data_IF_305899838861
#
_entry.id   IF_305899838861
#
_cell.length_a   1.000
_cell.length_b   1.000
_cell.length_c   1.000
_cell.angle_alpha   90.00
_cell.angle_beta   90.00
_cell.angle_gamma   90.00
#
_symmetry.space_group_name_H-M   'P 1'
#
loop_
_entity.id
_entity.type
_entity.pdbx_description
1 polymer ?
#
# COMPACT_ATOMS: atom_id res chain seq x y z
N UNK A 1 5.18 2.20 -10.94
CA UNK A 1 4.93 2.16 -9.22
C UNK A 1 3.48 3.63 -9.64
N UNK A 2 2.65 3.62 -8.59
CA UNK A 2 1.82 3.93 -8.46
C UNK A 2 1.83 5.39 -9.04
N UNK A 3 1.33 6.63 -9.17
CA UNK A 3 1.63 8.08 -9.96
C UNK A 3 0.99 9.28 -8.78
N UNK A 4 0.45 8.76 -8.40
CA UNK A 4 -0.16 9.64 -6.96
C UNK A 4 0.72 9.63 -5.68
N UNK A 5 1.04 11.30 -5.36
CA UNK A 5 1.73 11.65 -4.24
C UNK A 5 2.13 10.23 -3.17
N UNK A 6 0.94 9.77 -2.55
CA UNK A 6 0.99 9.19 -1.66
C UNK A 6 1.38 7.71 -1.73
N UNK A 7 0.73 6.67 -2.58
CA UNK A 7 1.03 5.71 -2.85
C UNK A 7 2.96 5.91 -3.90
N UNK A 8 2.68 6.48 -4.53
CA UNK A 8 4.13 6.69 -4.97
C UNK A 8 5.00 6.76 -3.80
N UNK A 9 5.40 7.85 -2.69
CA UNK A 9 6.29 7.76 -1.42
C UNK A 9 5.95 6.31 -1.14
N UNK A 10 5.07 5.75 -0.80
CA UNK A 10 4.78 4.45 -0.12
C UNK A 10 5.36 3.25 -1.24
N UNK A 11 5.34 3.49 -2.31
CA UNK A 11 6.28 2.43 -3.15
C UNK A 11 7.76 2.57 -2.99
N UNK A 12 8.06 3.88 -3.45
CA UNK A 12 9.45 4.24 -3.23
C UNK A 12 10.12 3.78 -1.67
N UNK A 13 9.39 4.10 -0.65
CA UNK A 13 9.64 3.29 0.92
C UNK A 13 9.80 1.96 0.82
N UNK A 14 9.00 1.06 0.22
CA UNK A 14 9.10 -0.50 0.26
C UNK A 14 10.10 -0.76 -0.62
N UNK A 15 11.06 0.15 -1.60
CA UNK A 15 11.80 -0.12 -2.55
C UNK A 15 13.57 -0.08 -1.46
N UNK A 16 13.16 1.16 -0.76
CA UNK A 16 14.06 1.38 0.13
C UNK A 16 14.18 0.09 1.23
N UNK A 17 13.16 -0.27 2.09
CA UNK A 17 13.33 -1.14 2.63
C UNK A 17 13.85 -2.42 2.07
N UNK A 18 13.62 -2.63 0.92
CA UNK A 18 14.28 -4.18 0.20
C UNK A 18 15.68 -3.72 -0.17
N UNK A 19 16.29 -2.51 0.17
CA UNK A 19 17.65 -2.37 -0.31
C UNK A 19 17.99 -1.97 -1.87
N UNK A 20 16.64 -1.68 -2.52
CA UNK A 20 16.76 -1.48 -4.18
C UNK A 20 17.18 0.12 -4.50
N UNK A 21 17.26 0.83 -3.43
CA UNK A 21 17.44 2.22 -3.55
C UNK A 21 17.22 3.14 -1.98
N UNK A 22 17.94 4.32 -1.96
CA UNK A 22 18.23 4.56 -0.80
C UNK A 22 17.39 6.07 -0.99
N UNK A 23 16.33 6.94 0.07
CA UNK A 23 15.55 8.22 0.05
C UNK A 23 16.50 9.33 0.72
N UNK A 24 16.38 9.96 0.53
CA UNK A 24 17.08 11.42 1.04
C UNK A 24 16.44 11.59 2.53
N UNK A 25 16.90 11.62 3.56
CA UNK A 25 16.71 11.94 5.05
C UNK A 25 15.78 13.32 5.01
N UNK A 26 14.29 12.61 5.34
CA UNK A 26 13.22 13.44 6.05
C UNK A 26 12.37 13.50 4.86
N UNK A 27 12.34 12.80 3.42
CA UNK A 27 11.60 12.32 2.44
C UNK A 27 10.04 12.37 2.99
N UNK A 28 10.22 11.45 3.50
CA UNK A 28 8.63 10.70 4.30
C UNK A 28 7.30 10.78 3.14
N UNK A 29 6.30 11.05 3.79
CA UNK A 29 5.35 10.86 2.85
C UNK A 29 5.00 11.30 1.39
N UNK A 30 5.82 12.56 1.34
CA UNK A 30 5.87 13.22 -0.07
C UNK A 30 7.06 12.34 -0.89
N UNK A 31 7.77 11.54 -0.24
CA UNK A 31 8.85 11.49 -1.41
C UNK A 31 8.63 11.28 -2.90
N UNK A 32 9.45 11.61 -3.75
CA UNK A 32 9.96 11.04 -5.25
C UNK A 32 10.86 10.43 -5.35
N UNK A 33 10.95 10.24 -6.55
CA UNK A 33 11.79 9.75 -7.69
C UNK A 33 12.97 10.80 -7.43
N UNK A 34 12.79 12.11 -7.77
CA UNK A 34 13.91 12.94 -7.35
C UNK A 34 14.58 13.14 -6.02
N UNK A 35 13.91 12.47 -5.06
CA UNK A 35 14.48 12.39 -3.82
C UNK A 35 15.32 11.14 -3.40
N UNK A 36 15.78 9.97 -4.14
CA UNK A 36 16.68 9.08 -4.35
C UNK A 36 18.12 9.41 -4.25
N UNK A 37 18.73 8.80 -3.55
CA UNK A 37 20.52 9.88 -3.19
C UNK A 37 21.04 8.47 -3.24
N UNK A 38 20.70 7.25 -3.84
CA UNK A 38 21.50 5.67 -4.00
C UNK A 38 20.37 4.94 -5.06
N UNK A 39 20.70 4.57 -6.12
CA UNK A 39 20.38 3.77 -6.88
C UNK A 39 21.25 2.77 -8.17
N UNK A 40 22.11 1.83 -6.83
CA UNK A 40 22.89 1.26 -7.72
C UNK A 40 22.60 0.15 -8.54
N UNK A 41 21.20 -0.32 -9.39
CA UNK A 41 21.00 -0.70 -10.19
C UNK A 41 20.36 -0.41 -11.31
N UNK A 42 20.78 1.64 -11.37
CA UNK A 42 20.02 2.33 -12.14
C UNK A 42 18.77 2.29 -12.86
N UNK A 43 17.99 1.98 -11.90
CA UNK A 43 16.34 1.77 -12.13
C UNK A 43 15.92 2.89 -12.75
N UNK A 44 15.17 2.62 -13.54
CA UNK A 44 14.16 3.80 -14.05
C UNK A 44 12.46 3.37 -13.18
N UNK A 45 12.00 4.55 -12.97
CA UNK A 45 10.74 4.96 -12.51
C UNK A 45 9.58 5.25 -13.82
N UNK A 46 9.10 4.29 -13.75
CA UNK A 46 7.34 4.66 -14.20
C UNK A 46 6.71 4.51 -13.93
N UNK A 47 5.92 6.03 -13.55
CA UNK A 47 4.91 6.96 -12.98
C UNK A 47 3.37 6.20 -13.78
N UNK A 48 2.51 5.43 -12.70
CA UNK A 48 1.35 5.06 -13.47
C UNK A 48 0.37 5.01 -12.67
N UNK A 49 -1.32 5.49 -13.51
CA UNK A 49 -2.26 5.37 -12.79
C UNK A 49 -2.55 3.80 -11.84
N UNK A 50 -2.36 3.95 -10.86
CA UNK A 50 -2.56 2.81 -9.53
C UNK A 50 -3.70 1.91 -10.15
N UNK A 51 -4.82 2.22 -10.87
CA UNK A 51 -5.67 0.55 -11.59
C UNK A 51 -5.22 -0.15 -12.66
N UNK A 52 -4.05 0.57 -13.69
CA UNK A 52 -3.10 0.46 -14.60
C UNK A 52 -2.65 -0.67 -14.47
N UNK A 53 -1.29 -0.19 -13.16
CA UNK A 53 -0.43 -1.37 -12.61
C UNK A 53 -0.57 -3.18 -13.00
N UNK A 54 -1.20 -3.72 -12.78
CA UNK A 54 -1.56 -4.88 -13.28
C UNK A 54 -2.04 -5.39 -14.47
N UNK A 55 -2.26 -4.31 -15.00
CA UNK A 55 -2.21 -4.33 -16.48
C UNK A 55 -0.42 -4.61 -17.60
N UNK A 56 0.46 -3.81 -16.65
CA UNK A 56 1.76 -3.56 -17.58
C UNK A 56 2.49 -4.61 -16.97
N UNK A 57 2.44 -5.57 -16.22
CA UNK A 57 3.41 -6.40 -15.11
C UNK A 57 4.45 -6.71 -16.78
N UNK A 58 3.96 -7.75 -17.68
CA UNK A 58 4.56 -7.96 -18.82
C UNK A 58 5.36 -7.24 -19.49
N UNK A 59 5.22 -5.42 -19.34
CA UNK A 59 6.16 -4.62 -20.14
C UNK A 59 7.20 -3.68 -19.03
N UNK A 60 7.20 -4.30 -17.67
CA UNK A 60 8.03 -3.74 -16.72
C UNK A 60 8.55 -4.99 -15.91
N UNK A 61 10.36 -4.46 -15.77
CA UNK A 61 10.67 -5.45 -14.29
C UNK A 61 10.22 -5.59 -13.07
N UNK A 62 9.71 -4.53 -12.90
CA UNK A 62 9.36 -5.05 -11.37
C UNK A 62 8.04 -4.23 -11.23
N UNK A 63 6.54 -3.94 -10.64
CA UNK A 63 5.66 -3.43 -11.14
C UNK A 63 5.20 -3.21 -8.90
N UNK A 64 5.56 -2.01 -8.57
CA UNK A 64 4.59 -2.12 -7.38
C UNK A 64 3.50 -1.50 -7.41
N UNK A 65 2.27 -2.44 -6.51
CA UNK A 65 0.79 -2.39 -7.14
C UNK A 65 0.34 -2.57 -5.75
N UNK A 66 -0.60 -1.62 -5.73
CA UNK A 66 -1.97 -1.75 -4.49
C UNK A 66 -2.59 -2.79 -4.57
N UNK A 67 -2.62 -3.49 -3.01
CA UNK A 67 -3.02 -4.77 -2.85
C UNK A 67 -4.58 -5.01 -3.32
N UNK A 68 -5.76 -3.78 -3.29
CA UNK A 68 -6.94 -4.42 -3.69
C UNK A 68 -7.29 -4.14 -5.42
N UNK A 69 -5.70 -3.52 -6.06
CA UNK A 69 -5.96 -3.83 -7.20
C UNK A 69 -5.02 -4.91 -7.96
N UNK A 70 -3.91 -5.36 -6.99
CA UNK A 70 -3.34 -7.12 -6.85
C UNK A 70 -4.50 -7.97 -7.29
N UNK A 71 -5.44 -7.86 -5.92
CA UNK A 71 -6.28 -8.92 -5.62
C UNK A 71 -7.35 -8.94 -6.63
N UNK A 72 -8.02 -7.56 -6.86
CA UNK A 72 -9.08 -7.52 -8.33
C UNK A 72 -8.28 -8.13 -9.86
N UNK A 73 -6.89 -8.00 -10.10
CA UNK A 73 -6.76 -8.77 -11.07
C UNK A 73 -6.23 -10.47 -10.64
N UNK A 74 -6.41 -10.69 -9.85
CA UNK A 74 -6.09 -12.28 -9.28
C UNK A 74 -4.90 -12.35 -9.09
N UNK A 75 -3.35 -11.55 -8.84
CA UNK A 75 -2.44 -11.63 -8.07
C UNK A 75 -2.61 -12.31 -6.61
N UNK A 76 -2.27 -13.11 -6.10
CA UNK A 76 -1.61 -13.42 -4.22
C UNK A 76 -0.93 -13.02 -4.36
N UNK A 77 -0.51 -11.95 -3.17
CA UNK A 77 0.80 -11.46 -2.05
C UNK A 77 1.57 -12.92 -1.62
N UNK A 78 1.14 -14.02 -2.00
CA UNK A 78 1.45 -15.40 -1.06
C UNK A 78 2.39 -15.66 -2.42
N UNK A 79 1.73 -15.80 -3.62
CA UNK A 79 2.56 -16.34 -4.94
C UNK A 79 3.18 -15.60 -5.82
N UNK A 80 2.66 -13.87 -5.82
CA UNK A 80 3.26 -13.62 -6.81
C UNK A 80 4.37 -12.55 -6.66
N UNK A 81 4.01 -11.89 -5.26
CA UNK A 81 4.47 -10.88 -4.59
C UNK A 81 6.32 -11.18 -4.04
N UNK A 82 6.94 -10.46 -5.31
CA UNK A 82 8.57 -10.66 -4.71
C UNK A 82 8.92 -10.36 -3.33
N UNK A 83 7.87 -9.38 -2.79
CA UNK A 83 8.56 -7.92 -1.43
C UNK A 83 6.92 -7.91 -1.16
N UNK A 84 7.03 -7.77 0.49
CA UNK A 84 5.76 -7.22 0.82
C UNK A 84 5.91 -5.88 2.12
N UNK A 85 5.36 -5.31 1.88
CA UNK A 85 5.50 -3.93 3.20
C UNK A 85 5.33 -4.88 4.99
N UNK A 86 6.21 -4.68 5.26
CA UNK A 86 6.16 -5.42 7.01
C UNK A 86 4.75 -4.57 7.13
N UNK A 87 3.95 -5.57 7.67
CA UNK A 87 3.06 -5.58 8.70
C UNK A 87 2.65 -4.58 10.34
N UNK A 88 4.34 -4.31 10.73
CA UNK A 88 4.37 -3.83 11.41
C UNK A 88 5.35 -2.23 11.27
N UNK A 89 5.48 -2.05 10.04
CA UNK A 89 6.37 -1.01 9.41
C UNK A 89 5.38 0.08 10.04
N UNK A 90 6.07 1.20 9.87
CA UNK A 90 5.39 2.86 9.91
C UNK A 90 4.81 3.04 8.43
N UNK A 91 5.07 2.38 7.67
CA UNK A 91 4.17 2.44 6.48
C UNK A 91 3.10 1.89 6.61
N UNK A 92 3.10 0.41 7.02
CA UNK A 92 2.05 -0.14 6.80
C UNK A 92 0.97 0.36 8.19
N UNK A 93 0.87 0.99 9.00
CA UNK A 93 0.10 1.57 10.31
C UNK A 93 -0.26 3.38 9.59
N UNK A 94 0.58 3.76 9.05
CA UNK A 94 0.97 5.19 8.28
C UNK A 94 -0.90 5.03 6.93
N UNK A 95 -0.47 3.70 6.28
CA UNK A 95 -1.64 3.98 5.14
C UNK A 95 -2.51 2.97 5.55
N UNK A 96 -2.59 2.14 6.23
CA UNK A 96 -3.81 1.61 6.98
C UNK A 96 -5.44 2.65 6.46
N UNK A 97 -6.09 1.77 5.67
CA UNK A 97 -7.42 1.95 5.06
C UNK A 97 -8.91 2.69 6.07
N UNK A 98 -9.19 3.58 6.43
CA UNK A 98 -9.60 4.56 6.69
C UNK A 98 -10.95 4.61 6.38
N UNK A 99 -12.38 4.53 7.71
CA UNK A 99 -13.48 4.98 7.38
C UNK A 99 -13.19 7.26 6.95
N UNK A 100 -13.62 7.38 5.79
CA UNK A 100 -13.66 8.99 5.68
C UNK A 100 -14.56 9.41 5.88
N UNK A 101 -15.18 10.39 6.19
CA UNK A 101 -16.54 11.40 6.45
C UNK A 101 -16.25 12.59 6.55
N UNK A 102 -17.48 13.90 5.88
CA UNK A 102 -17.40 15.06 5.86
C UNK A 102 -17.30 15.24 7.31
N UNK A 103 -16.30 16.28 7.94
CA UNK A 103 -16.42 16.70 9.34
C UNK A 103 -17.48 17.51 9.40
N UNK A 104 -17.73 16.85 11.22
CA UNK A 104 -18.88 17.02 11.78
C UNK A 104 -19.96 15.96 11.76
N UNK A 105 -19.57 14.86 11.27
CA UNK A 105 -20.13 13.53 10.94
C UNK A 105 -19.22 12.38 11.93
N UNK A 106 -18.40 12.77 12.28
CA UNK A 106 -17.12 12.02 12.81
C UNK A 106 -18.58 11.02 14.63
N UNK A 107 -19.28 12.15 14.74
CA UNK A 107 -19.75 11.37 16.11
C UNK A 107 -21.16 10.96 15.29
N UNK A 108 -21.48 10.63 14.56
CA UNK A 108 -22.87 10.54 13.72
C UNK A 108 -23.03 8.88 14.41
N UNK A 109 -24.32 9.03 14.79
CA UNK A 109 -24.16 7.44 15.44
C UNK A 109 -24.78 6.38 14.57
N UNK A 110 -24.70 6.51 13.03
CA UNK A 110 -24.57 5.46 11.99
C UNK A 110 -22.97 5.16 11.50
N UNK A 111 -22.11 6.21 11.79
CA UNK A 111 -20.72 6.16 11.11
C UNK A 111 -19.61 5.78 12.90
N UNK A 112 -20.29 6.00 13.63
CA UNK A 112 -19.54 5.00 14.87
C UNK A 112 -19.98 3.29 14.90
N UNK A 113 -21.67 3.22 14.60
CA UNK A 113 -22.14 1.58 13.92
C UNK A 113 -21.43 1.32 13.31
N UNK A 114 -21.55 1.74 12.09
CA UNK A 114 -20.25 1.33 11.44
C UNK A 114 -19.05 0.80 11.59
N UNK A 115 -18.44 1.85 12.27
CA UNK A 115 -16.92 1.57 12.75
C UNK A 115 -17.03 0.42 13.65
N UNK A 116 -17.27 0.61 14.35
CA UNK A 116 -17.31 -0.50 15.35
C UNK A 116 -18.27 -2.30 15.09
N UNK A 117 -19.34 -2.17 13.92
CA UNK A 117 -19.31 -2.98 13.26
C UNK A 117 -18.12 -3.92 11.98
N UNK A 118 -17.11 -2.72 11.85
CA UNK A 118 -16.13 -3.22 11.06
C UNK A 118 -14.44 -3.53 12.09
N UNK A 119 -14.88 -3.35 12.96
CA UNK A 119 -13.70 -3.77 13.90
C UNK A 119 -13.93 -4.55 15.11
N UNK A 120 -15.01 -5.61 14.62
CA UNK A 120 -14.71 -7.02 15.47
C UNK A 120 -14.27 -8.15 15.43
N UNK A 121 -13.92 -9.11 16.22
CA UNK A 121 -13.08 -10.51 16.21
C UNK A 121 -13.92 -11.18 14.76
N UNK A 122 -15.08 -11.09 14.58
CA UNK A 122 -15.56 -11.81 13.55
C UNK A 122 -15.35 -11.06 12.01
N UNK A 123 -14.59 -9.71 11.81
CA UNK A 123 -14.18 -8.99 10.74
C UNK A 123 -12.85 -9.28 10.90
N UNK A 124 -11.85 -9.63 11.58
CA UNK A 124 -10.13 -9.77 12.35
C UNK A 124 -10.12 -11.27 11.34
N UNK A 125 -10.89 -12.04 11.80
CA UNK A 125 -11.07 -13.50 11.17
C UNK A 125 -11.57 -13.69 10.05
N UNK A 126 -12.62 -13.06 9.58
CA UNK A 126 -12.60 -12.86 8.25
C UNK A 126 -11.81 -12.38 7.35
N UNK A 127 -11.03 -11.25 7.85
CA UNK A 127 -10.11 -10.60 7.05
C UNK A 127 -8.76 -11.83 6.66
N UNK A 128 -8.17 -12.17 7.74
CA UNK A 128 -7.33 -13.42 8.38
C UNK A 128 -7.40 -14.29 6.96
N UNK A 129 -8.73 -14.94 6.85
CA UNK A 129 -9.52 -16.24 6.79
C UNK A 129 -9.76 -15.95 4.72
N UNK A 130 -10.03 -14.97 4.30
CA UNK A 130 -10.66 -14.75 3.02
C UNK A 130 -9.27 -14.69 2.22
N UNK A 131 -8.43 -13.28 2.78
CA UNK A 131 -7.58 -12.64 2.07
C UNK A 131 -5.82 -13.65 1.97
N UNK A 132 -5.68 -14.47 2.32
CA UNK A 132 -4.51 -15.13 2.80
C UNK A 132 -3.19 -14.00 3.15
N UNK A 133 -3.64 -12.89 3.80
CA UNK A 133 -2.51 -12.11 4.10
C UNK A 133 -2.13 -10.87 2.91
N UNK A 134 -3.06 -11.00 1.76
CA UNK A 134 -3.43 -9.91 1.09
C UNK A 134 -3.98 -8.16 1.60
N UNK A 135 -4.56 -9.14 2.63
CA UNK A 135 -5.43 -7.66 3.77
C UNK A 135 -5.10 -8.20 5.02
N UNK A 136 -4.49 -7.33 5.95
CA UNK A 136 -4.50 -6.92 7.13
C UNK A 136 -5.13 -6.48 8.33
N UNK A 137 -5.70 -7.05 8.91
CA UNK A 137 -6.49 -6.42 10.21
C UNK A 137 -5.29 -5.39 11.14
N UNK A 138 -5.33 -4.05 11.56
CA UNK A 138 -4.72 -2.93 12.09
C UNK A 138 -5.39 -2.39 13.25
N UNK A 139 -6.90 -3.91 14.09
CA UNK A 139 -7.52 -3.34 15.25
C UNK A 139 -7.98 -4.88 15.88
#
# INVERSE_FOLDING_TARGET
MPSDVTNEARALMLLEAQGFIKLKDGAGLNATPNDIVENPKNLTFMEVEAAMLPRITTEVDLAVINGNYALQAGFSSAKDALALEDASSEAAKTFANIIVVKEGNENNPAVQALVAALKTDKIRDYINNTYEGNVLPIF
#
